data_IF_936537041588
#
_entry.id   IF_936537041588
#
_cell.length_a   1.000
_cell.length_b   1.000
_cell.length_c   1.000
_cell.angle_alpha   90.00
_cell.angle_beta   90.00
_cell.angle_gamma   90.00
#
_symmetry.space_group_name_H-M   'P 1'
#
loop_
_entity.id
_entity.type
_entity.pdbx_description
1 polymer ?
#
# COMPACT_ATOMS: atom_id res chain seq x y z
N UNK A 1 9.99 5.23 -3.65
CA UNK A 1 10.66 4.59 -2.77
C UNK A 1 10.96 4.94 -1.50
N UNK A 2 10.29 5.11 -0.51
CA UNK A 2 10.38 5.67 0.77
C UNK A 2 10.07 4.73 2.21
N UNK A 3 11.02 4.79 3.30
CA UNK A 3 11.12 4.14 4.14
C UNK A 3 9.51 5.11 5.22
N UNK A 4 9.47 6.30 4.99
CA UNK A 4 8.34 6.53 6.20
C UNK A 4 6.79 6.53 5.96
N UNK A 5 6.53 6.14 7.19
CA UNK A 5 4.82 5.44 7.73
C UNK A 5 4.29 6.54 7.73
N UNK A 6 4.00 7.89 7.05
CA UNK A 6 3.18 8.71 7.16
C UNK A 6 2.21 8.96 6.83
N UNK A 7 2.13 7.92 5.36
CA UNK A 7 0.57 8.01 4.44
C UNK A 7 0.21 6.57 4.59
N UNK A 8 0.84 5.69 5.50
CA UNK A 8 0.02 4.55 6.01
C UNK A 8 -1.07 4.67 7.03
N UNK A 9 -1.01 5.63 7.46
CA UNK A 9 -2.20 5.93 8.89
C UNK A 9 -3.83 6.00 8.30
N UNK A 10 -3.42 6.53 7.32
CA UNK A 10 -5.38 6.78 6.84
C UNK A 10 -5.87 5.54 5.62
N UNK A 11 -6.97 5.41 6.19
CA UNK A 11 -7.65 4.82 4.96
C UNK A 11 -8.16 5.12 3.59
N UNK A 12 -8.33 4.15 2.66
CA UNK A 12 -8.19 4.91 1.66
C UNK A 12 -9.03 4.21 1.14
N UNK A 13 -10.62 4.67 -0.22
CA UNK A 13 -11.17 3.75 -0.90
C UNK A 13 -10.90 3.86 -2.20
N UNK A 14 -10.10 3.05 -2.95
CA UNK A 14 -10.13 3.10 -4.11
C UNK A 14 -11.16 2.62 -5.14
N UNK A 15 -11.19 2.60 -6.55
CA UNK A 15 -12.04 2.13 -7.49
C UNK A 15 -11.39 0.59 -8.57
N UNK A 16 -12.18 -0.45 -8.09
CA UNK A 16 -11.08 -0.98 -9.31
C UNK A 16 -11.90 -0.53 -10.81
N UNK A 17 -10.76 -0.84 -11.39
CA UNK A 17 -10.84 -0.36 -12.86
C UNK A 17 -12.40 -0.91 -13.43
N UNK A 18 -13.08 -0.15 -14.04
CA UNK A 18 -14.66 -0.62 -15.28
C UNK A 18 -14.08 -1.32 -16.36
N UNK A 19 -14.56 -2.95 -16.01
CA UNK A 19 -14.73 -3.64 -17.12
C UNK A 19 -15.18 -3.03 -18.62
N UNK A 20 -14.30 -2.60 -19.51
CA UNK A 20 -14.18 -2.66 -20.96
C UNK A 20 -14.08 -1.10 -20.94
N UNK A 21 -13.77 0.07 -19.85
CA UNK A 21 -13.49 1.57 -19.71
C UNK A 21 -12.13 1.71 -19.07
N UNK A 22 -11.33 0.08 -19.12
CA UNK A 22 -9.80 0.38 -18.52
C UNK A 22 -9.07 1.31 -19.79
N UNK A 23 -7.18 1.18 -19.26
CA UNK A 23 -6.75 2.31 -20.43
C UNK A 23 -6.42 1.56 -21.80
N UNK A 24 -6.60 1.97 -22.48
CA UNK A 24 -6.04 1.48 -23.70
C UNK A 24 -5.61 2.98 -24.85
N UNK A 25 -4.63 2.40 -25.61
CA UNK A 25 -3.40 3.27 -26.59
C UNK A 25 -4.37 3.84 -27.57
N UNK A 26 -4.06 5.84 -27.97
CA UNK A 26 -4.40 6.62 -28.48
C UNK A 26 -4.07 6.31 -29.77
N UNK A 27 -4.45 5.92 -30.69
CA UNK A 27 -3.80 5.92 -32.54
C UNK A 27 -3.15 7.39 -32.70
N UNK A 28 -3.24 8.19 -32.61
CA UNK A 28 -2.37 9.23 -32.83
C UNK A 28 -1.71 9.56 -31.96
N UNK A 29 -1.09 9.67 -31.17
CA UNK A 29 0.42 9.79 -29.89
C UNK A 29 0.38 8.94 -28.92
N UNK A 30 -0.36 7.81 -28.96
CA UNK A 30 -0.40 7.01 -27.88
C UNK A 30 -0.20 7.05 -26.12
N UNK A 31 -1.26 7.92 -26.51
CA UNK A 31 -1.31 8.29 -24.76
C UNK A 31 -2.64 7.37 -23.91
N UNK A 32 -2.10 6.98 -23.32
CA UNK A 32 -2.62 5.97 -22.18
C UNK A 32 -4.39 6.36 -21.92
N UNK A 33 -5.52 6.40 -22.75
CA UNK A 33 -6.92 6.89 -22.61
C UNK A 33 -7.40 5.92 -21.84
N UNK A 34 -8.77 6.52 -20.87
CA UNK A 34 -9.43 5.79 -20.14
C UNK A 34 -11.23 6.90 -20.68
N UNK A 35 -12.16 5.40 -20.16
CA UNK A 35 -13.24 6.05 -20.29
C UNK A 35 -13.76 5.90 -18.68
N UNK A 36 -13.08 5.23 -18.03
CA UNK A 36 -13.59 5.56 -16.87
C UNK A 36 -13.67 6.74 -15.88
N UNK A 37 -15.03 7.14 -15.42
CA UNK A 37 -14.90 8.43 -14.63
C UNK A 37 -14.74 8.50 -13.27
N UNK A 38 -14.55 7.09 -12.56
CA UNK A 38 -14.27 6.81 -11.14
C UNK A 38 -12.48 6.95 -10.82
N UNK A 39 -11.59 6.71 -12.15
CA UNK A 39 -10.45 6.47 -12.17
C UNK A 39 -9.57 7.66 -11.60
N UNK A 40 -8.99 7.40 -10.99
CA UNK A 40 -7.71 8.95 -10.07
C UNK A 40 -8.84 9.38 -8.68
N UNK A 41 -9.89 9.70 -8.82
CA UNK A 41 -10.89 9.44 -7.75
C UNK A 41 -10.84 8.60 -6.60
N UNK A 42 -10.10 9.00 -5.30
CA UNK A 42 -9.50 8.31 -4.02
C UNK A 42 -9.64 9.13 -2.73
N UNK A 43 -10.53 8.79 -1.68
CA UNK A 43 -10.95 9.01 -0.74
C UNK A 43 -10.24 8.65 0.51
N UNK A 44 -10.16 9.75 1.37
CA UNK A 44 -9.30 9.57 2.94
C UNK A 44 -10.04 9.41 4.07
N UNK A 45 -9.67 8.33 4.44
CA UNK A 45 -10.68 8.68 5.99
C UNK A 45 -9.75 8.29 7.11
N UNK A 46 -10.15 8.37 8.37
CA UNK A 46 -9.42 8.85 9.48
C UNK A 46 -9.66 7.29 9.70
N UNK A 47 -10.91 6.78 10.13
CA UNK A 47 -11.21 5.48 10.47
C UNK A 47 -11.72 4.48 9.40
N UNK A 48 -11.54 2.97 9.91
CA UNK A 48 -12.45 1.82 9.03
C UNK A 48 -14.24 2.01 8.74
N UNK A 49 -14.72 2.36 10.13
CA UNK A 49 -15.88 2.81 10.25
C UNK A 49 -16.65 3.73 9.28
N UNK A 50 -15.59 4.70 9.17
CA UNK A 50 -15.85 6.04 8.44
C UNK A 50 -16.03 5.55 6.96
N UNK A 51 -14.79 5.19 6.44
CA UNK A 51 -14.98 4.40 5.36
C UNK A 51 -15.90 3.51 5.21
N UNK A 52 -16.35 2.56 5.59
CA UNK A 52 -17.79 1.67 5.63
C UNK A 52 -19.06 2.43 5.95
N UNK A 53 -19.40 2.62 6.52
CA UNK A 53 -20.39 3.89 6.56
C UNK A 53 -20.43 4.59 5.26
N UNK A 54 -19.40 5.27 4.67
CA UNK A 54 -19.62 6.02 4.15
C UNK A 54 -20.20 5.42 2.22
N UNK A 55 -19.07 4.38 1.98
CA UNK A 55 -19.62 3.09 1.12
C UNK A 55 -21.13 2.57 1.37
N UNK A 56 -21.82 1.96 2.60
CA UNK A 56 -22.68 1.61 2.53
C UNK A 56 -23.72 2.55 2.19
N UNK A 57 -23.64 3.99 2.63
CA UNK A 57 -24.56 5.29 2.15
C UNK A 57 -24.60 5.61 0.91
N UNK A 58 -23.22 5.02 0.15
CA UNK A 58 -23.80 5.52 -1.43
C UNK A 58 -24.33 4.09 -2.30
N UNK A 59 -24.44 3.46 -1.57
CA UNK A 59 -24.60 1.66 -1.95
C UNK A 59 -23.46 0.64 -2.44
N UNK A 60 -22.54 1.08 -2.56
CA UNK A 60 -21.15 0.53 -3.04
C UNK A 60 -21.08 -0.73 -2.35
N UNK A 61 -20.89 -1.88 -3.35
CA UNK A 61 -20.07 -2.71 -2.84
C UNK A 61 -19.01 -2.75 -2.56
N UNK A 62 -18.14 -3.43 -1.54
CA UNK A 62 -17.07 -3.20 -0.53
C UNK A 62 -16.16 -4.31 -0.20
N UNK A 63 -14.80 -4.45 -0.14
CA UNK A 63 -14.06 -5.37 0.13
C UNK A 63 -13.23 -4.37 1.27
N UNK A 64 -12.37 -5.08 2.42
CA UNK A 64 -11.51 -4.95 3.29
C UNK A 64 -10.59 -5.18 3.62
N UNK A 65 -9.05 -4.61 3.01
CA UNK A 65 -8.19 -5.33 3.29
C UNK A 65 -7.63 -4.56 4.73
N UNK A 66 -7.26 -5.81 5.32
CA UNK A 66 -7.01 -5.76 6.97
C UNK A 66 -5.12 -4.73 6.45
N UNK A 67 -5.02 -3.90 7.18
CA UNK A 67 -3.41 -3.48 7.35
C UNK A 67 -2.71 -3.93 8.41
N UNK A 68 -1.91 -4.84 7.22
CA UNK A 68 -0.43 -5.98 7.95
C UNK A 68 0.36 -5.04 8.98
N UNK A 69 0.34 -5.60 9.93
CA UNK A 69 0.88 -4.72 10.89
C UNK A 69 2.69 -5.65 11.09
N UNK A 70 3.63 -4.81 11.04
CA UNK A 70 4.81 -4.90 10.78
C UNK A 70 5.35 -5.65 12.66
N UNK A 71 5.47 -6.75 12.41
CA UNK A 71 6.73 -6.77 13.51
C UNK A 71 7.63 -6.73 13.72
N UNK A 72 8.01 -5.50 14.42
CA UNK A 72 8.93 -4.97 15.09
C UNK A 72 10.08 -6.09 16.22
N UNK A 73 11.08 -6.70 15.45
CA UNK A 73 11.99 -7.79 16.67
C UNK A 73 13.19 -6.66 17.21
N UNK A 74 13.46 -7.36 18.20
CA UNK A 74 14.14 -6.25 19.16
C UNK A 74 15.38 -6.26 18.39
N UNK A 75 16.01 -5.13 18.29
CA UNK A 75 17.25 -5.01 17.38
C UNK A 75 18.44 -4.13 18.21
N UNK A 76 19.75 -5.13 18.79
CA UNK A 76 20.61 -4.10 19.75
C UNK A 76 22.26 -4.48 18.85
N UNK A 77 22.76 -3.63 18.92
CA UNK A 77 23.63 -3.47 18.39
C UNK A 77 24.84 -4.37 18.52
N UNK A 78 24.95 -4.47 19.54
CA UNK A 78 25.50 -5.74 20.37
C UNK A 78 25.86 -6.77 19.72
N UNK A 79 24.33 -7.07 18.88
CA UNK A 79 24.21 -8.58 18.44
C UNK A 79 25.42 -8.30 16.88
N UNK A 80 26.19 -7.29 16.54
CA UNK A 80 27.48 -7.09 15.48
C UNK A 80 28.40 -7.62 15.91
N UNK A 81 28.72 -7.62 17.36
CA UNK A 81 29.85 -7.99 17.92
C UNK A 81 30.01 -9.29 18.89
N UNK A 82 28.89 -10.15 18.71
CA UNK A 82 29.22 -11.36 19.50
C UNK A 82 30.07 -12.49 19.15
N UNK A 83 30.51 -13.14 19.89
CA UNK A 83 32.07 -13.95 19.88
C UNK A 83 31.20 -14.74 19.02
N UNK A 84 31.81 -15.61 18.00
CA UNK A 84 31.68 -16.97 17.81
C UNK A 84 32.52 -18.02 18.16
N UNK A 85 32.68 -18.83 18.55
CA UNK A 85 33.79 -19.57 18.81
C UNK A 85 33.65 -20.96 17.53
N UNK A 86 33.25 -20.97 16.66
CA UNK A 86 33.44 -21.57 15.62
C UNK A 86 34.02 -20.41 13.96
N UNK A 87 34.60 -21.15 12.84
CA UNK A 87 33.81 -20.24 11.75
C UNK A 87 32.98 -19.39 11.74
N UNK A 88 33.32 -18.05 11.23
CA UNK A 88 32.31 -17.19 11.06
C UNK A 88 31.45 -16.88 9.91
N UNK A 89 30.21 -17.07 9.75
CA UNK A 89 29.61 -17.16 8.71
C UNK A 89 29.71 -16.02 8.05
N UNK A 90 29.78 -14.93 8.08
CA UNK A 90 29.83 -12.88 7.26
C UNK A 90 30.86 -12.56 8.19
N UNK A 91 31.46 -12.26 7.34
CA UNK A 91 32.64 -10.71 8.00
C UNK A 91 31.88 -9.47 7.70
N UNK A 92 31.31 -8.99 9.18
CA UNK A 92 30.70 -7.99 9.15
C UNK A 92 31.31 -6.65 8.81
N UNK A 93 31.01 -5.60 7.95
CA UNK A 93 31.49 -4.48 7.68
C UNK A 93 30.42 -3.61 8.77
N UNK A 94 30.39 -2.43 8.94
CA UNK A 94 30.07 -1.16 9.11
C UNK A 94 28.31 -1.60 9.04
#
# INVERSE_FOLDING_TARGET
MQSAKSKTKRWFIDFDVLQGAGRWENKLIDWASSADYVQGKGLFFRSKKEAIYFAEKQGWSYEVDEPKKAVVPPKTYANNYVHVPGKLRIHHTK
#
